data_IF_419961599852
#
_entry.id   IF_419961599852
#
_cell.length_a   1.000
_cell.length_b   1.000
_cell.length_c   1.000
_cell.angle_alpha   90.00
_cell.angle_beta   90.00
_cell.angle_gamma   90.00
#
_symmetry.space_group_name_H-M   'P 1'
#
loop_
_entity.id
_entity.type
_entity.pdbx_description
1 polymer ?
#
# COMPACT_ATOMS: atom_id res chain seq x y z
N UNK A 1 46.29 -70.26 58.57
CA UNK A 1 47.83 -69.91 58.33
C UNK A 1 47.87 -69.31 59.42
N UNK A 2 49.71 -69.20 59.72
CA UNK A 2 50.14 -68.36 60.63
C UNK A 2 50.52 -67.21 60.07
N UNK A 3 51.26 -66.52 60.75
CA UNK A 3 52.22 -65.80 60.43
C UNK A 3 53.44 -65.26 61.24
N UNK A 4 54.57 -65.21 61.02
CA UNK A 4 55.97 -65.51 61.94
C UNK A 4 56.30 -63.84 61.96
N UNK A 5 56.71 -63.88 62.93
CA UNK A 5 57.37 -61.89 63.20
C UNK A 5 58.80 -62.40 63.94
N UNK A 6 59.78 -61.92 63.79
CA UNK A 6 61.06 -61.66 64.28
C UNK A 6 60.89 -60.54 65.33
N UNK A 7 61.68 -61.18 66.38
CA UNK A 7 62.23 -60.18 67.45
C UNK A 7 63.77 -60.11 68.05
N UNK A 8 64.38 -59.24 67.99
CA UNK A 8 65.70 -58.94 67.72
C UNK A 8 66.02 -59.13 69.13
N UNK A 9 65.50 -59.08 70.37
CA UNK A 9 66.37 -58.92 72.16
C UNK A 9 66.58 -60.26 72.51
N UNK A 10 67.13 -60.51 73.42
CA UNK A 10 66.70 -61.58 74.15
C UNK A 10 65.53 -61.44 75.55
N UNK A 11 64.89 -62.13 75.69
CA UNK A 11 64.12 -62.67 76.52
C UNK A 11 64.43 -64.19 77.38
N UNK A 12 64.44 -64.11 78.61
CA UNK A 12 64.48 -65.11 79.89
C UNK A 12 63.50 -65.78 79.87
N UNK A 13 61.97 -65.48 79.83
CA UNK A 13 60.86 -66.56 79.99
C UNK A 13 59.74 -66.57 78.84
N UNK A 14 58.68 -67.27 78.54
CA UNK A 14 57.73 -66.53 77.20
C UNK A 14 56.76 -66.09 77.81
N UNK A 15 56.87 -65.19 79.27
CA UNK A 15 56.32 -64.11 79.16
C UNK A 15 56.84 -62.89 79.51
N UNK A 16 58.21 -63.17 79.23
CA UNK A 16 58.66 -61.58 79.37
C UNK A 16 58.26 -60.71 77.93
N UNK A 17 57.51 -61.43 77.25
CA UNK A 17 56.97 -60.46 75.49
C UNK A 17 55.59 -59.93 75.84
N UNK A 18 55.47 -58.88 75.55
CA UNK A 18 54.29 -58.32 75.17
C UNK A 18 53.63 -58.06 73.19
N UNK A 19 52.70 -58.91 73.18
CA UNK A 19 52.60 -58.61 71.83
C UNK A 19 51.85 -57.82 71.48
N UNK A 20 50.94 -56.88 70.71
CA UNK A 20 49.94 -55.51 70.23
C UNK A 20 50.05 -55.82 68.96
N UNK A 21 48.33 -55.86 69.10
CA UNK A 21 48.10 -55.73 67.13
C UNK A 21 47.10 -54.20 67.88
N UNK A 22 47.92 -53.45 66.26
CA UNK A 22 47.10 -52.12 66.39
C UNK A 22 46.01 -52.12 64.62
N UNK A 23 44.61 -51.81 64.84
CA UNK A 23 43.99 -51.77 63.67
C UNK A 23 43.78 -50.43 62.96
N UNK A 24 43.33 -50.61 61.93
CA UNK A 24 43.34 -49.49 60.82
C UNK A 24 43.10 -48.39 61.87
N UNK A 25 41.47 -48.51 62.58
CA UNK A 25 41.22 -47.06 63.30
C UNK A 25 42.08 -46.81 64.35
N UNK A 26 43.21 -47.47 64.61
CA UNK A 26 44.39 -46.64 65.65
C UNK A 26 43.99 -47.40 66.91
N UNK A 27 42.68 -48.45 67.20
CA UNK A 27 42.57 -48.86 68.32
C UNK A 27 43.94 -50.55 68.65
N UNK A 28 44.61 -50.73 70.03
CA UNK A 28 45.61 -51.51 70.03
C UNK A 28 44.65 -52.13 70.98
N UNK A 29 45.11 -53.64 70.49
CA UNK A 29 44.42 -54.84 71.69
C UNK A 29 45.70 -56.07 72.31
N UNK A 30 46.13 -56.22 73.17
CA UNK A 30 46.76 -56.96 73.96
C UNK A 30 46.78 -58.60 73.59
N UNK A 31 47.62 -59.21 72.42
CA UNK A 31 46.97 -60.16 72.50
C UNK A 31 47.70 -61.14 73.67
N UNK A 32 47.43 -62.33 73.77
CA UNK A 32 47.04 -63.54 75.05
C UNK A 32 48.58 -64.58 74.22
N UNK A 33 49.25 -64.87 75.17
CA UNK A 33 50.54 -66.06 74.82
C UNK A 33 49.47 -67.06 74.49
N UNK A 34 49.31 -68.16 74.14
CA UNK A 34 49.06 -69.59 74.52
C UNK A 34 47.58 -69.68 73.49
N UNK A 35 46.99 -68.47 73.02
CA UNK A 35 45.24 -68.10 72.89
C UNK A 35 45.91 -68.04 71.17
N UNK A 36 46.48 -66.53 71.29
CA UNK A 36 46.98 -65.87 69.91
C UNK A 36 47.59 -65.36 69.40
N UNK A 37 49.24 -65.94 69.92
CA UNK A 37 50.16 -66.23 69.45
C UNK A 37 51.28 -66.90 70.60
N UNK A 38 52.44 -68.27 69.87
CA UNK A 38 53.29 -68.46 70.31
C UNK A 38 54.50 -67.78 70.20
N UNK A 39 55.73 -68.64 71.54
CA UNK A 39 56.67 -67.96 71.14
C UNK A 39 58.24 -69.04 71.29
N UNK A 40 59.08 -68.68 70.18
CA UNK A 40 60.35 -69.30 69.61
C UNK A 40 60.72 -68.68 70.11
N UNK A 41 62.43 -69.08 70.35
CA UNK A 41 63.59 -68.80 70.79
C UNK A 41 64.10 -67.89 72.23
N UNK A 42 63.04 -68.30 73.38
CA UNK A 42 63.21 -68.18 74.69
C UNK A 42 65.15 -68.46 75.36
N UNK A 43 65.95 -67.84 75.60
CA UNK A 43 66.96 -68.08 76.07
C UNK A 43 68.16 -67.81 75.03
N UNK A 44 67.26 -67.22 73.73
CA UNK A 44 68.45 -67.06 72.80
C UNK A 44 68.34 -65.26 72.45
N UNK A 45 69.43 -64.71 71.93
CA UNK A 45 69.83 -63.51 71.41
C UNK A 45 68.69 -62.80 70.47
N UNK A 46 67.99 -63.83 69.69
CA UNK A 46 66.85 -63.15 69.29
C UNK A 46 65.88 -64.79 68.92
N UNK A 47 64.84 -63.94 68.69
CA UNK A 47 63.45 -65.15 68.51
C UNK A 47 62.54 -64.89 67.21
N UNK A 48 61.17 -65.62 67.65
CA UNK A 48 60.09 -64.93 66.56
C UNK A 48 58.36 -65.45 67.79
N UNK A 49 57.89 -64.42 67.30
CA UNK A 49 56.71 -64.64 67.29
C UNK A 49 55.79 -65.44 66.11
N UNK A 50 55.27 -66.38 66.54
CA UNK A 50 54.40 -66.80 65.57
C UNK A 50 52.61 -66.36 66.21
N UNK A 51 51.80 -65.69 65.34
CA UNK A 51 50.87 -65.20 65.42
C UNK A 51 49.39 -66.20 64.76
N UNK A 52 48.58 -67.13 65.63
CA UNK A 52 47.73 -67.84 64.76
C UNK A 52 46.35 -67.35 63.92
N UNK A 53 46.27 -66.36 63.91
CA UNK A 53 45.93 -65.57 62.84
C UNK A 53 45.93 -64.21 62.48
N UNK A 54 46.28 -64.27 61.25
CA UNK A 54 47.29 -63.22 60.28
C UNK A 54 46.62 -61.91 60.85
N UNK A 55 47.56 -61.11 61.04
CA UNK A 55 46.90 -59.34 61.16
C UNK A 55 46.21 -59.24 59.52
N UNK A 56 45.22 -58.28 59.36
CA UNK A 56 44.67 -58.17 58.31
C UNK A 56 45.42 -56.89 57.61
N UNK A 57 44.89 -57.10 56.27
CA UNK A 57 45.74 -55.27 55.38
C UNK A 57 45.60 -54.36 56.46
N UNK A 58 46.78 -53.71 56.67
CA UNK A 58 46.65 -52.51 56.98
C UNK A 58 47.26 -52.75 58.77
N UNK A 59 46.84 -53.93 58.97
CA UNK A 59 47.03 -53.37 60.80
C UNK A 59 48.39 -54.08 61.19
N UNK A 60 48.69 -53.44 62.64
CA UNK A 60 50.34 -53.61 62.70
C UNK A 60 50.51 -54.43 64.06
N UNK A 61 51.77 -55.12 63.73
CA UNK A 61 52.05 -56.24 65.44
C UNK A 61 53.20 -54.86 65.86
N UNK A 62 53.15 -54.96 67.29
CA UNK A 62 54.07 -54.37 67.64
C UNK A 62 54.68 -55.47 69.19
N UNK A 63 55.88 -56.19 68.97
CA UNK A 63 56.51 -56.78 69.86
C UNK A 63 57.40 -56.25 71.09
N UNK A 64 57.26 -56.18 72.30
CA UNK A 64 57.53 -54.98 73.25
C UNK A 64 58.52 -56.62 74.73
N UNK A 65 59.57 -56.01 74.93
CA UNK A 65 59.88 -56.69 76.04
C UNK A 65 59.07 -56.04 77.45
N UNK A 66 58.79 -57.37 78.18
CA UNK A 66 57.91 -56.71 79.27
C UNK A 66 58.52 -57.80 80.42
N UNK A 67 59.33 -57.51 81.19
CA UNK A 67 60.05 -57.95 82.24
C UNK A 67 59.58 -57.35 83.09
N UNK A 68 59.07 -58.37 84.84
CA UNK A 68 58.98 -58.24 85.93
C UNK A 68 59.49 -57.05 87.08
N UNK A 69 59.45 -56.09 87.16
CA UNK A 69 60.02 -54.74 87.79
C UNK A 69 60.39 -54.93 89.38
N UNK A 70 60.53 -56.75 89.97
CA UNK A 70 60.81 -57.25 91.25
C UNK A 70 62.34 -57.63 90.78
N UNK A 71 63.63 -57.98 92.05
CA UNK A 71 64.15 -58.72 91.66
C UNK A 71 63.90 -59.83 92.89
N UNK A 72 64.20 -60.77 92.23
CA UNK A 72 63.54 -62.30 93.13
C UNK A 72 65.04 -62.46 93.53
N UNK A 73 66.08 -62.38 92.69
CA UNK A 73 66.97 -63.32 93.37
C UNK A 73 67.63 -62.77 94.51
N UNK A 74 67.64 -63.84 95.45
CA UNK A 74 68.26 -63.52 96.81
C UNK A 74 69.61 -64.05 97.08
N UNK A 75 70.18 -63.54 97.40
CA UNK A 75 71.67 -64.01 97.50
C UNK A 75 72.32 -64.04 98.74
N UNK A 76 72.61 -65.88 99.39
CA UNK A 76 72.97 -65.92 101.03
C UNK A 76 74.26 -65.32 100.98
N UNK A 77 73.98 -64.85 102.64
CA UNK A 77 75.75 -64.52 103.05
C UNK A 77 76.91 -65.83 103.58
N UNK A 78 78.06 -65.52 103.11
CA UNK A 78 78.82 -66.60 103.00
C UNK A 78 78.41 -67.89 102.45
N UNK A 79 77.41 -67.90 101.81
CA UNK A 79 77.32 -68.69 100.53
C UNK A 79 78.60 -69.22 99.67
N UNK A 80 78.14 -70.41 98.86
CA UNK A 80 79.11 -70.10 97.46
C UNK A 80 78.68 -69.11 96.62
N UNK A 81 79.64 -68.89 96.13
CA UNK A 81 79.56 -67.61 94.54
C UNK A 81 79.27 -68.93 93.56
N UNK A 82 78.10 -68.21 93.29
CA UNK A 82 77.35 -68.95 91.85
C UNK A 82 77.49 -67.35 90.53
N UNK A 83 78.21 -67.52 89.81
CA UNK A 83 78.39 -66.31 88.99
C UNK A 83 77.48 -66.60 87.84
N UNK A 84 76.35 -67.37 87.67
CA UNK A 84 75.69 -67.42 86.75
C UNK A 84 74.08 -67.01 86.89
N UNK A 85 74.08 -67.04 88.70
CA UNK A 85 72.88 -66.28 89.26
C UNK A 85 73.05 -64.93 89.09
N UNK A 86 74.31 -64.33 89.63
CA UNK A 86 74.31 -62.89 89.46
C UNK A 86 74.54 -62.71 88.06
N UNK A 87 74.81 -62.67 87.14
CA UNK A 87 74.51 -62.46 85.70
C UNK A 87 73.33 -62.16 85.15
N UNK A 88 72.67 -64.02 85.53
CA UNK A 88 71.81 -63.53 85.47
C UNK A 88 70.57 -62.22 86.10
N UNK A 89 70.97 -62.19 87.17
CA UNK A 89 70.05 -60.42 87.73
C UNK A 89 70.45 -59.59 87.19
N UNK A 90 71.53 -59.36 87.15
CA UNK A 90 71.87 -58.33 86.36
C UNK A 90 71.94 -58.19 84.65
N UNK A 91 71.50 -58.85 84.20
CA UNK A 91 71.31 -59.36 82.48
C UNK A 91 69.72 -58.70 82.78
N UNK A 92 68.30 -58.91 83.55
CA UNK A 92 67.51 -58.72 84.00
C UNK A 92 66.98 -57.38 84.54
N UNK A 93 67.76 -56.90 84.73
CA UNK A 93 68.64 -55.56 85.30
C UNK A 93 68.28 -54.59 84.20
N UNK A 94 69.52 -54.92 83.41
CA UNK A 94 69.72 -54.79 81.77
C UNK A 94 68.68 -54.31 81.33
N UNK A 95 68.05 -55.48 80.87
CA UNK A 95 66.08 -56.01 80.35
C UNK A 95 65.55 -54.60 80.91
N UNK A 96 65.23 -54.59 82.43
CA UNK A 96 64.30 -53.05 82.34
C UNK A 96 64.53 -52.06 82.10
N UNK A 97 66.20 -51.52 82.43
CA UNK A 97 66.12 -50.41 81.58
C UNK A 97 66.42 -50.41 80.81
N UNK A 98 66.52 -51.08 79.05
CA UNK A 98 65.94 -50.90 78.16
C UNK A 98 65.14 -50.96 77.69
N UNK A 99 63.77 -51.65 78.39
CA UNK A 99 62.72 -51.24 78.83
C UNK A 99 61.81 -49.95 78.64
N UNK A 100 62.19 -49.65 79.82
CA UNK A 100 62.65 -47.97 80.23
C UNK A 100 62.84 -47.12 79.42
N UNK A 101 63.92 -47.24 78.44
CA UNK A 101 63.98 -46.17 77.97
C UNK A 101 63.29 -46.39 76.42
N UNK A 102 63.00 -47.52 76.18
CA UNK A 102 61.83 -47.49 74.84
C UNK A 102 60.68 -46.83 75.60
N UNK A 103 59.76 -46.90 77.06
CA UNK A 103 59.14 -46.48 77.08
C UNK A 103 59.35 -44.53 77.06
N UNK A 104 60.29 -44.50 77.82
CA UNK A 104 60.84 -42.89 77.49
C UNK A 104 60.71 -42.40 76.47
N UNK A 105 61.21 -43.56 75.32
CA UNK A 105 61.62 -42.96 73.96
C UNK A 105 60.11 -42.51 73.44
N UNK A 106 59.21 -43.05 73.52
CA UNK A 106 57.58 -43.02 73.20
C UNK A 106 56.94 -41.69 74.13
N UNK A 107 57.77 -41.46 75.02
CA UNK A 107 56.82 -40.35 75.94
C UNK A 107 57.15 -38.75 75.40
N UNK A 108 55.95 -37.86 76.02
CA UNK A 108 56.30 -36.50 75.20
C UNK A 108 57.70 -36.09 75.93
N UNK A 109 58.72 -35.50 75.77
CA UNK A 109 60.06 -34.81 76.08
C UNK A 109 60.02 -33.27 75.85
N UNK A 110 60.45 -32.53 77.17
CA UNK A 110 60.95 -31.03 77.19
C UNK A 110 62.92 -31.25 77.00
N UNK A 111 63.04 -30.02 76.44
CA UNK A 111 64.68 -30.02 76.35
C UNK A 111 65.43 -30.14 77.90
N UNK A 112 66.45 -30.72 78.20
CA UNK A 112 67.04 -30.81 79.46
C UNK A 112 66.92 -29.45 80.59
N UNK A 113 67.22 -28.48 79.25
CA UNK A 113 66.97 -26.76 79.57
C UNK A 113 66.19 -26.23 80.43
N UNK A 114 65.21 -26.90 79.57
CA UNK A 114 63.59 -26.13 79.75
C UNK A 114 63.29 -26.48 81.59
N UNK A 115 62.16 -25.30 82.28
CA UNK A 115 62.05 -25.68 83.50
C UNK A 115 60.26 -26.44 83.18
N UNK A 116 60.53 -27.75 84.76
CA UNK A 116 59.16 -28.28 84.66
C UNK A 116 57.92 -27.99 84.86
N UNK A 117 57.75 -26.34 84.72
CA UNK A 117 56.87 -25.41 84.72
C UNK A 117 56.13 -25.46 83.03
N UNK A 118 57.29 -25.26 82.23
CA UNK A 118 57.02 -25.43 80.63
C UNK A 118 55.96 -26.52 79.41
N UNK A 119 55.82 -27.84 81.06
CA UNK A 119 55.25 -29.54 80.74
C UNK A 119 54.05 -28.90 81.08
N UNK A 120 53.82 -27.97 82.18
CA UNK A 120 52.60 -27.92 82.70
C UNK A 120 51.69 -26.75 81.73
N UNK A 121 52.22 -25.79 81.28
CA UNK A 121 51.52 -25.37 80.08
C UNK A 121 51.13 -25.86 79.24
N UNK A 122 52.14 -26.68 78.27
CA UNK A 122 51.80 -27.25 77.16
C UNK A 122 50.83 -28.46 77.76
N UNK A 123 50.09 -28.73 79.18
CA UNK A 123 49.46 -29.77 79.66
C UNK A 123 48.34 -28.95 79.18
N UNK A 124 48.05 -27.74 79.57
CA UNK A 124 47.29 -27.13 79.78
C UNK A 124 46.70 -26.39 78.73
N UNK A 125 47.92 -25.90 77.73
CA UNK A 125 47.10 -25.57 76.34
C UNK A 125 46.43 -26.85 75.77
N UNK A 126 46.99 -28.25 75.86
CA UNK A 126 46.50 -29.34 74.80
C UNK A 126 44.56 -29.42 75.69
N UNK A 127 44.77 -29.37 76.80
CA UNK A 127 43.81 -29.45 77.70
C UNK A 127 42.89 -28.30 77.41
N UNK A 128 43.31 -26.98 76.62
CA UNK A 128 41.85 -26.02 76.59
C UNK A 128 41.66 -26.19 74.68
N UNK A 129 42.89 -26.92 74.36
CA UNK A 129 42.45 -26.95 72.84
C UNK A 129 40.87 -27.95 72.51
N UNK A 130 41.40 -29.56 73.41
CA UNK A 130 40.37 -30.46 73.75
C UNK A 130 38.96 -29.84 74.04
N UNK A 131 39.31 -29.42 75.26
CA UNK A 131 37.89 -28.35 75.43
C UNK A 131 37.55 -27.18 74.55
N UNK A 132 37.70 -26.80 73.24
CA UNK A 132 37.44 -26.67 72.44
C UNK A 132 36.95 -27.18 70.86
N UNK A 133 37.12 -28.37 71.10
CA UNK A 133 36.87 -29.83 70.13
C UNK A 133 35.41 -29.58 69.69
N UNK A 134 34.62 -29.52 70.37
CA UNK A 134 32.70 -29.30 70.16
C UNK A 134 32.61 -27.97 69.15
N UNK A 135 33.50 -26.99 70.35
CA UNK A 135 32.67 -25.53 69.55
C UNK A 135 33.55 -25.38 67.84
N UNK A 136 34.55 -26.08 67.60
CA UNK A 136 35.32 -26.05 66.83
C UNK A 136 34.63 -27.05 65.58
N UNK A 137 34.10 -28.23 65.87
CA UNK A 137 33.53 -28.55 65.64
C UNK A 137 31.62 -28.40 65.03
N UNK A 138 31.21 -27.34 65.76
CA UNK A 138 30.06 -26.45 65.77
C UNK A 138 30.44 -25.42 64.83
N UNK A 139 31.37 -24.33 64.79
CA UNK A 139 31.95 -23.71 63.63
C UNK A 139 32.01 -24.36 62.27
N UNK A 140 32.52 -25.66 62.28
CA UNK A 140 32.62 -26.04 61.01
C UNK A 140 31.17 -26.31 60.44
N UNK A 141 30.40 -26.74 61.09
CA UNK A 141 28.78 -26.92 60.48
C UNK A 141 28.31 -25.42 60.34
N UNK A 142 28.73 -24.79 61.17
CA UNK A 142 28.19 -22.80 60.88
C UNK A 142 28.61 -22.92 59.29
N UNK A 143 29.90 -22.76 59.15
CA UNK A 143 30.84 -22.14 57.85
C UNK A 143 29.83 -22.46 56.57
N UNK A 144 29.14 -23.58 56.36
CA UNK A 144 28.73 -23.39 54.75
C UNK A 144 26.86 -22.52 54.87
N UNK A 145 26.39 -22.51 56.19
CA UNK A 145 25.22 -21.68 56.18
C UNK A 145 25.85 -20.21 55.99
N UNK A 146 26.79 -19.90 56.33
CA UNK A 146 27.71 -18.40 56.37
C UNK A 146 27.37 -17.68 54.98
N UNK A 147 27.81 -19.14 53.87
CA UNK A 147 28.12 -18.57 52.34
C UNK A 147 26.49 -18.79 51.99
N UNK A 148 25.75 -19.24 52.90
CA UNK A 148 24.25 -19.18 52.15
C UNK A 148 23.56 -18.04 52.36
N UNK A 149 24.35 -17.02 53.73
CA UNK A 149 23.12 -15.88 53.87
C UNK A 149 23.80 -15.09 52.89
N UNK A 150 25.01 -15.06 52.37
CA UNK A 150 25.42 -14.17 51.50
C UNK A 150 24.66 -14.42 50.50
N UNK A 151 24.32 -15.20 49.97
CA UNK A 151 23.55 -15.71 48.59
C UNK A 151 22.67 -15.29 48.61
N UNK A 152 21.74 -14.63 50.05
CA UNK A 152 20.71 -14.40 50.14
C UNK A 152 20.55 -13.00 50.12
N UNK A 153 21.75 -12.23 50.63
CA UNK A 153 21.89 -10.96 50.90
C UNK A 153 21.59 -10.29 49.28
N UNK A 154 22.52 -11.45 47.82
CA UNK A 154 22.04 -10.65 46.61
C UNK A 154 20.45 -10.63 46.01
N UNK A 155 19.89 -11.31 46.74
CA UNK A 155 18.16 -12.16 46.34
C UNK A 155 17.41 -10.71 47.06
N UNK A 156 18.02 -10.19 48.33
CA UNK A 156 17.20 -9.00 49.35
C UNK A 156 17.76 -7.71 48.46
N UNK A 157 18.79 -7.38 47.20
CA UNK A 157 18.20 -6.38 46.54
C UNK A 157 17.69 -6.46 45.67
N UNK A 158 17.18 -7.67 45.05
CA UNK A 158 15.90 -7.65 43.94
C UNK A 158 14.71 -7.12 44.86
N UNK A 159 14.56 -7.67 46.28
CA UNK A 159 13.31 -7.45 46.98
C UNK A 159 12.78 -5.63 46.57
N UNK A 160 14.21 -4.89 46.97
CA UNK A 160 14.35 -3.66 47.19
C UNK A 160 13.83 -3.02 45.39
N UNK A 161 13.98 -3.45 44.70
CA UNK A 161 13.80 -2.97 42.99
C UNK A 161 12.47 -3.66 42.90
N UNK A 162 12.00 -4.30 43.34
CA UNK A 162 10.49 -5.41 43.05
C UNK A 162 9.45 -4.05 44.13
N UNK A 163 10.55 -3.67 44.99
CA UNK A 163 9.57 -2.41 46.03
C UNK A 163 9.56 -1.11 45.01
N UNK A 164 10.32 -0.89 44.50
CA UNK A 164 10.41 0.14 43.55
C UNK A 164 9.64 0.22 42.95
N UNK A 165 9.21 -0.75 41.85
CA UNK A 165 8.19 -1.31 40.47
C UNK A 165 7.25 -1.03 41.13
N UNK A 166 6.70 -2.00 42.22
CA UNK A 166 5.45 -1.73 42.41
C UNK A 166 4.97 0.01 43.40
N UNK A 167 5.72 0.62 43.75
CA UNK A 167 5.49 2.03 43.99
C UNK A 167 4.92 2.80 42.71
N UNK A 168 5.63 2.65 41.70
CA UNK A 168 5.91 3.14 40.37
C UNK A 168 4.24 2.39 39.67
N UNK A 169 3.68 0.78 39.74
CA UNK A 169 2.39 0.55 39.72
C UNK A 169 1.05 1.36 40.56
N UNK A 170 1.42 1.21 41.70
CA UNK A 170 0.19 2.13 42.18
C UNK A 170 0.10 3.03 41.49
N UNK A 171 1.11 4.19 41.57
CA UNK A 171 0.86 5.63 40.90
C UNK A 171 0.55 5.50 39.61
N UNK A 172 0.90 4.20 38.67
CA UNK A 172 -0.44 4.26 37.29
C UNK A 172 -1.43 3.65 37.50
N UNK A 173 -1.59 3.03 38.35
CA UNK A 173 -3.46 2.87 38.90
C UNK A 173 -3.66 3.78 39.17
N UNK A 174 -3.01 5.32 40.10
CA UNK A 174 -4.12 6.33 40.71
C UNK A 174 -4.45 6.95 39.00
N UNK A 175 -3.41 7.07 38.38
CA UNK A 175 -3.83 7.93 37.27
C UNK A 175 -4.95 7.05 36.42
N UNK A 176 -4.85 5.90 36.03
CA UNK A 176 -5.49 5.09 35.54
C UNK A 176 -7.44 5.13 35.87
N UNK A 177 -7.26 5.70 37.76
CA UNK A 177 -8.32 5.58 37.86
C UNK A 177 -8.93 6.98 38.16
N UNK A 178 -7.69 8.25 37.80
CA UNK A 178 -8.61 9.74 36.90
C UNK A 178 -9.16 9.14 35.57
N UNK A 179 -8.31 8.85 35.27
CA UNK A 179 -9.30 8.46 33.63
C UNK A 179 -10.18 7.76 33.49
N UNK A 180 -10.78 6.80 34.52
CA UNK A 180 -11.76 6.23 34.69
C UNK A 180 -12.67 6.95 35.27
N UNK A 181 -12.40 8.40 35.72
CA UNK A 181 -13.56 9.58 36.34
C UNK A 181 -13.98 10.29 35.03
N UNK A 182 -13.23 10.43 34.30
CA UNK A 182 -13.02 11.25 33.22
C UNK A 182 -14.30 10.58 31.97
N UNK A 183 -14.45 9.38 31.93
CA UNK A 183 -15.02 8.70 31.18
C UNK A 183 -16.38 8.96 31.34
N UNK A 184 -17.37 9.16 32.27
CA UNK A 184 -18.79 10.00 31.89
C UNK A 184 -18.57 11.15 31.50
N UNK A 185 -17.21 12.24 31.82
CA UNK A 185 -17.69 13.93 30.87
C UNK A 185 -17.66 13.81 29.44
N UNK A 186 -16.33 12.43 28.89
CA UNK A 186 -16.68 12.29 27.85
C UNK A 186 -17.95 11.53 27.01
N UNK A 187 -18.16 10.98 27.49
CA UNK A 187 -19.67 9.97 27.32
C UNK A 187 -20.59 11.46 27.35
N UNK A 188 -20.68 12.25 28.06
CA UNK A 188 -21.48 13.55 28.35
C UNK A 188 -21.13 14.84 27.04
N UNK A 189 -19.92 14.69 26.53
CA UNK A 189 -19.95 15.44 25.41
C UNK A 189 -19.91 14.46 23.95
N UNK A 190 -20.07 13.52 24.08
CA UNK A 190 -20.74 12.90 22.88
C UNK A 190 -22.18 12.78 22.93
N UNK A 191 -22.78 12.76 23.74
CA UNK A 191 -24.17 13.09 24.03
C UNK A 191 -24.72 14.53 23.66
N UNK A 192 -23.90 15.41 24.07
CA UNK A 192 -24.08 16.57 23.66
C UNK A 192 -23.46 17.09 22.15
N UNK A 193 -23.11 16.11 21.67
CA UNK A 193 -22.39 16.50 20.43
C UNK A 193 -23.80 15.86 19.22
N UNK A 194 -24.00 14.13 19.69
CA UNK A 194 -25.61 14.15 19.28
C UNK A 194 -26.43 15.19 19.42
N UNK A 195 -26.89 16.00 20.42
CA UNK A 195 -28.01 16.76 20.45
C UNK A 195 -27.89 17.92 19.27
N UNK A 196 -26.56 18.45 19.18
CA UNK A 196 -26.14 19.39 18.51
C UNK A 196 -26.37 19.03 16.80
N UNK A 197 -25.44 17.72 16.26
CA UNK A 197 -26.35 17.49 15.57
C UNK A 197 -27.89 16.92 14.92
N UNK A 198 -28.08 16.90 15.87
CA UNK A 198 -29.90 17.09 15.57
C UNK A 198 -30.53 18.21 15.45
N UNK A 199 -29.91 19.60 16.00
CA UNK A 199 -30.44 20.77 15.95
C UNK A 199 -30.07 21.18 15.13
N UNK A 200 -28.77 20.60 13.90
CA UNK A 200 -27.96 21.21 13.01
C UNK A 200 -29.75 20.67 12.12
N UNK A 201 -29.56 19.55 11.90
CA UNK A 201 -30.35 18.75 10.98
C UNK A 201 -32.30 19.40 11.04
N UNK A 202 -32.08 19.74 12.10
CA UNK A 202 -33.99 20.12 12.30
C UNK A 202 -33.89 21.64 11.90
N UNK A 203 -32.67 22.32 11.81
CA UNK A 203 -32.88 23.87 11.32
C UNK A 203 -32.62 23.82 9.92
N UNK A 204 -31.98 22.65 9.30
CA UNK A 204 -31.96 22.56 7.68
C UNK A 204 -33.53 22.43 7.33
N UNK A 205 -34.13 21.08 8.22
CA UNK A 205 -35.31 21.00 7.67
C UNK A 205 -36.35 22.03 7.66
N UNK A 206 -36.22 22.96 8.80
CA UNK A 206 -36.95 24.59 8.78
C UNK A 206 -36.53 25.50 8.02
N UNK A 207 -35.35 25.46 6.92
CA UNK A 207 -34.69 26.21 6.01
C UNK A 207 -35.61 25.67 5.06
N UNK A 208 -35.39 24.52 4.30
CA UNK A 208 -36.18 23.74 3.48
C UNK A 208 -37.28 24.04 3.22
N UNK A 209 -38.56 23.76 4.22
CA UNK A 209 -39.51 23.97 4.52
C UNK A 209 -39.73 25.69 4.32
N UNK A 210 -38.92 26.56 5.46
CA UNK A 210 -39.62 27.89 4.47
C UNK A 210 -38.90 28.48 3.13
N UNK A 211 -38.05 27.51 2.33
CA UNK A 211 -38.01 27.74 1.24
C UNK A 211 -38.92 27.78 0.20
N UNK A 212 -39.53 26.35 0.73
CA UNK A 212 -40.41 26.38 0.00
C UNK A 212 -41.77 26.60 0.16
N UNK A 213 -42.37 27.15 1.39
CA UNK A 213 -43.07 28.02 1.47
C UNK A 213 -42.94 29.18 0.34
N UNK A 214 -42.04 30.02 0.69
CA UNK A 214 -41.60 31.39 -0.22
C UNK A 214 -41.63 30.76 -1.62
N UNK A 215 -40.98 29.76 -2.10
CA UNK A 215 -42.10 29.25 -3.78
C UNK A 215 -43.55 29.26 -3.81
N UNK A 216 -44.20 28.67 -2.79
CA UNK A 216 -45.60 28.29 -2.98
C UNK A 216 -46.27 29.73 -2.91
N UNK A 217 -45.39 30.25 -1.96
CA UNK A 217 -46.01 31.90 -2.14
C UNK A 217 -46.22 32.90 -3.24
N UNK A 218 -44.52 32.35 -3.85
CA UNK A 218 -44.40 33.44 -5.36
C UNK A 218 -45.28 32.89 -6.44
N UNK A 219 -45.28 31.58 -6.31
CA UNK A 219 -46.19 30.71 -7.27
C UNK A 219 -47.87 31.50 -7.19
N UNK A 220 -48.38 31.67 -5.86
CA UNK A 220 -49.17 32.08 -5.90
C UNK A 220 -49.34 33.57 -6.67
N UNK A 221 -48.76 34.18 -6.26
CA UNK A 221 -48.72 35.36 -6.45
C UNK A 221 -48.90 35.23 -8.17
N UNK A 222 -47.77 34.52 -8.76
CA UNK A 222 -47.86 34.44 -10.29
C UNK A 222 -49.05 34.16 -10.67
N UNK A 223 -49.52 33.34 -10.01
CA UNK A 223 -51.40 32.80 -10.67
C UNK A 223 -52.35 34.14 -10.72
N UNK A 224 -51.98 34.52 -9.54
CA UNK A 224 -53.06 35.79 -9.90
C UNK A 224 -53.17 37.19 -10.54
N UNK A 225 -51.77 37.25 -10.86
CA UNK A 225 -51.17 38.07 -12.17
C UNK A 225 -51.96 37.53 -13.58
N UNK A 226 -51.70 36.61 -13.59
CA UNK A 226 -52.35 35.55 -15.11
C UNK A 226 -53.76 35.50 -14.90
N UNK A 227 -54.95 35.60 -13.99
CA UNK A 227 -56.47 35.91 -13.92
C UNK A 227 -56.84 36.71 -13.59
N UNK A 228 -55.61 37.99 -13.64
CA UNK A 228 -56.59 39.25 -14.13
C UNK A 228 -56.83 39.76 -15.93
N UNK A 229 -57.98 39.91 -15.30
CA UNK A 229 -58.74 40.16 -16.55
C UNK A 229 -58.93 41.45 -17.15
N UNK A 230 -58.21 42.41 -16.51
CA UNK A 230 -57.37 43.46 -17.64
C UNK A 230 -56.27 42.86 -18.52
N UNK A 231 -55.68 42.32 -18.40
CA UNK A 231 -54.89 41.51 -19.17
C UNK A 231 -54.82 41.07 -20.31
N UNK A 232 -56.14 41.30 -20.91
CA UNK A 232 -56.23 39.99 -21.84
C UNK A 232 -57.13 40.66 -22.81
N UNK A 233 -56.44 41.13 -24.25
CA UNK A 233 -57.14 41.24 -25.23
C UNK A 233 -58.31 40.62 -25.84
N UNK A 234 -59.60 41.82 -26.01
CA UNK A 234 -60.93 41.33 -25.97
C UNK A 234 -61.19 40.83 -27.38
N UNK A 235 -61.99 39.51 -27.46
CA UNK A 235 -62.59 39.28 -29.01
C UNK A 235 -62.86 39.85 -30.01
N UNK A 236 -62.92 41.71 -30.06
CA UNK A 236 -63.23 42.06 -31.07
C UNK A 236 -61.78 42.91 -31.64
N UNK A 237 -60.59 42.33 -30.61
CA UNK A 237 -58.97 42.91 -31.39
C UNK A 237 -58.50 41.59 -31.87
N UNK A 238 -59.10 39.95 -31.62
CA UNK A 238 -58.66 38.71 -32.51
C UNK A 238 -58.93 38.69 -34.10
N UNK A 239 -60.42 39.43 -34.03
CA UNK A 239 -61.48 39.27 -35.61
C UNK A 239 -60.89 40.16 -36.42
N UNK A 240 -60.13 41.02 -36.20
CA UNK A 240 -59.76 42.15 -37.09
C UNK A 240 -58.29 41.63 -37.74
N UNK A 241 -57.38 40.56 -37.21
CA UNK A 241 -56.48 40.06 -37.54
C UNK A 241 -56.14 38.64 -38.48
N UNK A 242 -57.44 38.56 -38.25
CA UNK A 242 -57.86 37.12 -39.46
C UNK A 242 -58.29 37.33 -41.02
N UNK A 243 -58.97 38.98 -40.75
CA UNK A 243 -59.38 39.42 -41.82
C UNK A 243 -59.01 39.53 -42.95
N UNK A 244 -57.63 39.89 -43.05
CA UNK A 244 -56.81 40.54 -44.35
C UNK A 244 -55.16 39.28 -43.82
N UNK A 245 -55.63 38.76 -45.52
CA UNK A 245 -54.11 37.35 -45.12
C UNK A 245 -52.83 38.25 -45.86
N UNK A 246 -53.39 39.27 -46.55
CA UNK A 246 -52.10 39.91 -46.95
C UNK A 246 -51.40 40.95 -45.95
N UNK A 247 -51.84 41.38 -45.01
CA UNK A 247 -51.08 41.64 -43.70
C UNK A 247 -50.08 40.81 -42.89
N UNK A 248 -50.27 40.02 -43.40
CA UNK A 248 -49.65 38.39 -42.38
C UNK A 248 -48.82 37.80 -43.15
N UNK A 249 -48.44 38.29 -44.22
CA UNK A 249 -47.37 38.01 -45.05
C UNK A 249 -46.02 38.72 -44.59
N UNK A 250 -44.69 38.07 -44.48
CA UNK A 250 -43.42 39.01 -43.76
C UNK A 250 -43.15 39.69 -45.03
N UNK A 251 -41.97 40.71 -44.79
CA UNK A 251 -41.78 41.58 -45.63
C UNK A 251 -40.66 40.67 -46.66
N UNK A 252 -40.19 41.07 -47.84
CA UNK A 252 -39.49 39.97 -48.83
C UNK A 252 -40.10 38.64 -49.03
N UNK A 253 -41.48 38.47 -48.48
CA UNK A 253 -41.80 37.19 -49.02
C UNK A 253 -42.57 37.30 -50.63
N UNK A 254 -42.35 36.00 -51.41
CA UNK A 254 -42.81 36.41 -52.46
C UNK A 254 -44.16 35.57 -53.20
N UNK A 255 -45.16 35.95 -53.16
CA UNK A 255 -46.56 35.54 -53.31
C UNK A 255 -47.00 35.43 -55.14
N UNK A 256 -47.48 34.19 -55.22
CA UNK A 256 -47.73 33.86 -56.82
C UNK A 256 -49.27 34.12 -56.89
N UNK A 257 -49.26 35.07 -57.57
CA UNK A 257 -50.97 35.30 -57.89
C UNK A 257 -50.65 34.95 -59.07
N UNK A 258 -52.43 34.37 -59.71
CA UNK A 258 -53.43 34.05 -61.28
C UNK A 258 -53.34 35.64 -61.70
N UNK A 259 -53.19 36.55 -61.87
CA UNK A 259 -53.60 38.30 -62.47
C UNK A 259 -55.22 37.83 -63.04
N UNK A 260 -55.94 38.53 -63.01
CA UNK A 260 -56.97 38.67 -64.20
C UNK A 260 -58.44 37.64 -64.02
N UNK A 261 -58.22 37.02 -62.69
CA UNK A 261 -58.97 36.09 -62.02
C UNK A 261 -59.97 36.74 -61.19
N UNK A 262 -61.44 37.19 -61.29
CA UNK A 262 -62.04 37.91 -60.47
C UNK A 262 -61.96 37.81 -58.85
N UNK A 263 -62.67 36.53 -58.31
CA UNK A 263 -62.12 35.65 -57.30
C UNK A 263 -60.88 35.63 -56.31
N UNK A 264 -60.17 36.26 -57.23
CA UNK A 264 -58.46 36.30 -56.30
C UNK A 264 -58.05 37.52 -56.52
N UNK A 265 -58.49 38.84 -55.87
CA UNK A 265 -57.77 39.92 -55.92
C UNK A 265 -56.76 40.38 -55.71
N UNK A 266 -55.80 41.23 -56.47
CA UNK A 266 -54.62 41.49 -56.31
C UNK A 266 -54.29 42.39 -54.53
N UNK A 267 -53.15 42.40 -53.96
CA UNK A 267 -52.85 42.77 -52.79
C UNK A 267 -53.49 44.43 -53.18
N UNK A 268 -53.96 44.92 -52.07
CA UNK A 268 -54.52 46.41 -52.36
C UNK A 268 -53.08 47.19 -52.24
N UNK A 269 -53.09 48.29 -52.79
CA UNK A 269 -52.50 48.94 -53.02
C UNK A 269 -52.43 50.70 -51.61
N UNK A 270 -53.74 50.57 -51.29
CA UNK A 270 -54.56 51.60 -50.15
C UNK A 270 -54.25 51.08 -48.48
N UNK A 271 -53.03 49.74 -48.13
CA UNK A 271 -53.03 49.17 -46.68
C UNK A 271 -52.06 49.91 -45.86
N UNK A 272 -51.91 49.54 -44.86
CA UNK A 272 -50.63 49.73 -44.26
C UNK A 272 -49.55 49.48 -44.80
N UNK A 273 -49.53 48.42 -44.94
CA UNK A 273 -48.67 47.11 -45.76
C UNK A 273 -48.66 47.55 -47.62
N UNK A 274 -47.50 47.23 -47.76
CA UNK A 274 -47.50 47.16 -49.36
C UNK A 274 -46.87 46.55 -50.47
N UNK A 275 -46.81 45.89 -51.19
CA UNK A 275 -46.19 44.83 -52.28
C UNK A 275 -46.14 45.97 -53.62
N UNK A 276 -45.29 45.17 -54.83
CA UNK A 276 -44.84 45.32 -55.59
C UNK A 276 -45.01 44.40 -56.28
N UNK A 277 -45.47 44.73 -57.85
CA UNK A 277 -45.48 43.45 -58.66
C UNK A 277 -44.47 43.55 -59.53
N UNK A 278 -43.37 41.98 -59.61
CA UNK A 278 -42.62 42.56 -59.90
C UNK A 278 -42.28 42.20 -61.70
N UNK A 279 -42.66 42.97 -62.56
CA UNK A 279 -43.45 42.83 -63.61
C UNK A 279 -42.55 44.62 -64.22
N UNK A 280 -41.60 44.56 -65.09
CA UNK A 280 -41.17 45.95 -65.49
C UNK A 280 -42.16 46.72 -66.50
N UNK A 281 -42.15 47.90 -66.63
CA UNK A 281 -43.30 49.34 -67.36
C UNK A 281 -44.34 49.41 -66.45
N UNK A 282 -44.29 48.65 -65.12
CA UNK A 282 -45.21 49.19 -63.93
C UNK A 282 -45.71 50.68 -63.27
N UNK A 283 -44.01 51.12 -63.40
CA UNK A 283 -43.70 52.19 -62.60
C UNK A 283 -44.84 53.81 -62.91
N UNK A 284 -45.27 53.84 -63.95
CA UNK A 284 -45.99 54.88 -65.11
C UNK A 284 -47.56 55.29 -64.04
N UNK A 285 -48.27 56.60 -64.31
CA UNK A 285 -49.20 56.74 -63.81
C UNK A 285 -50.37 55.73 -63.71
N UNK A 286 -51.16 55.53 -62.96
CA UNK A 286 -51.86 54.00 -62.47
C UNK A 286 -51.50 52.97 -62.23
N UNK A 287 -50.58 52.59 -62.84
CA UNK A 287 -49.98 51.33 -62.74
C UNK A 287 -49.83 50.75 -61.02
N UNK A 288 -49.63 49.36 -60.95
CA UNK A 288 -49.32 48.85 -59.99
C UNK A 288 -48.37 49.43 -58.65
N UNK A 289 -46.94 49.67 -59.87
CA UNK A 289 -45.51 50.17 -59.03
C UNK A 289 -45.76 51.77 -58.74
N UNK A 290 -46.64 52.58 -58.96
CA UNK A 290 -46.10 53.90 -59.46
C UNK A 290 -45.85 54.28 -57.55
N UNK A 291 -45.25 54.96 -58.40
CA UNK A 291 -44.08 55.96 -57.00
C UNK A 291 -43.39 54.93 -55.85
N UNK A 292 -43.74 53.52 -56.34
CA UNK A 292 -42.57 52.60 -55.35
C UNK A 292 -41.71 51.89 -56.01
N UNK A 293 -41.55 52.03 -57.26
CA UNK A 293 -39.90 51.43 -57.97
C UNK A 293 -39.18 52.83 -58.62
N UNK A 294 -37.80 52.54 -58.76
CA UNK A 294 -37.04 53.87 -59.52
C UNK A 294 -36.25 52.81 -60.12
N UNK A 295 -35.87 53.88 -61.30
CA UNK A 295 -34.37 53.51 -62.27
C UNK A 295 -34.37 51.92 -62.03
N UNK A 296 -35.48 51.72 -63.32
CA UNK A 296 -35.95 50.54 -63.67
C UNK A 296 -35.37 50.38 -64.91
N UNK A 297 -34.66 48.81 -65.18
CA UNK A 297 -33.71 48.93 -65.91
C UNK A 297 -33.91 47.83 -66.92
N UNK A 298 -33.98 47.38 -68.44
CA UNK A 298 -34.67 46.24 -68.84
C UNK A 298 -33.83 45.92 -70.21
N UNK A 299 -32.79 44.62 -69.89
CA UNK A 299 -31.37 44.66 -71.28
C UNK A 299 -31.38 43.34 -71.55
N UNK A 300 -30.78 42.91 -72.59
CA UNK A 300 -30.54 41.31 -73.20
C UNK A 300 -31.60 40.90 -73.96
N UNK A 301 -31.26 40.05 -74.53
CA UNK A 301 -32.57 39.23 -75.62
C UNK A 301 -32.73 38.35 -74.76
N UNK A 302 -33.63 37.33 -75.25
CA UNK A 302 -34.07 35.82 -75.05
C UNK A 302 -32.27 35.16 -75.31
N UNK A 303 -31.88 34.43 -75.20
CA UNK A 303 -32.81 33.39 -73.11
C UNK A 303 -32.15 34.27 -71.69
N UNK A 304 -31.67 35.45 -72.04
CA UNK A 304 -30.94 35.70 -71.11
C UNK A 304 -31.12 37.80 -70.61
N UNK A 305 -32.49 37.78 -70.61
CA UNK A 305 -32.97 38.70 -70.43
C UNK A 305 -33.11 39.22 -68.96
N UNK A 306 -32.27 40.25 -68.31
CA UNK A 306 -32.20 40.81 -67.22
C UNK A 306 -33.30 42.06 -67.12
N UNK A 307 -33.59 42.27 -65.87
CA UNK A 307 -34.89 43.60 -65.42
C UNK A 307 -34.50 43.45 -64.21
N UNK A 308 -34.59 44.82 -63.81
CA UNK A 308 -34.38 44.55 -62.46
C UNK A 308 -34.71 46.32 -61.90
N UNK A 309 -35.18 46.85 -60.62
CA UNK A 309 -35.37 48.44 -60.27
C UNK A 309 -35.00 48.48 -58.64
N UNK A 310 -35.11 49.54 -58.30
CA UNK A 310 -34.86 50.26 -57.09
C UNK A 310 -35.94 50.44 -56.08
N UNK A 311 -36.32 49.87 -55.18
CA UNK A 311 -37.60 49.89 -54.28
C UNK A 311 -37.16 51.52 -53.63
N UNK A 312 -38.54 52.49 -53.75
CA UNK A 312 -38.13 53.50 -53.27
C UNK A 312 -39.82 53.90 -52.64
N UNK A 313 -39.88 53.40 -51.33
CA UNK A 313 -40.70 53.67 -50.80
C UNK A 313 -40.56 54.23 -49.16
N UNK A 314 -40.49 55.35 -48.52
CA UNK A 314 -40.70 56.10 -47.71
C UNK A 314 -41.40 54.92 -46.29
N UNK A 315 -40.54 54.60 -45.58
CA UNK A 315 -41.01 53.50 -44.31
C UNK A 315 -40.90 52.29 -44.47
N UNK A 316 -40.14 51.94 -45.43
CA UNK A 316 -40.12 50.62 -46.38
C UNK A 316 -38.82 50.55 -45.33
N UNK A 317 -38.68 48.96 -45.06
CA UNK A 317 -37.32 47.94 -44.45
C UNK A 317 -36.22 48.26 -45.64
N UNK A 318 -37.02 48.12 -47.15
CA UNK A 318 -36.36 47.45 -48.06
C UNK A 318 -35.77 48.87 -48.73
N UNK A 319 -36.23 50.40 -48.27
CA UNK A 319 -36.08 51.28 -49.28
C UNK A 319 -34.38 51.37 -49.55
N UNK A 320 -34.35 51.85 -50.86
CA UNK A 320 -33.12 51.79 -51.36
C UNK A 320 -32.25 50.76 -52.12
N UNK A 321 -33.16 49.33 -51.78
CA UNK A 321 -32.74 48.19 -52.18
C UNK A 321 -32.44 47.58 -53.60
N UNK A 322 -31.90 46.72 -54.37
CA UNK A 322 -32.26 46.26 -55.65
C UNK A 322 -33.50 45.40 -55.56
N UNK A 323 -34.14 45.49 -56.43
CA UNK A 323 -35.19 44.25 -56.54
C UNK A 323 -35.34 43.24 -58.46
N UNK A 324 -35.72 42.23 -58.25
CA UNK A 324 -35.19 41.77 -59.40
C UNK A 324 -36.64 41.50 -60.01
N UNK A 325 -37.49 41.75 -61.47
CA UNK A 325 -38.36 41.94 -61.86
C UNK A 325 -38.55 40.86 -62.26
N UNK A 326 -38.48 39.60 -62.02
CA UNK A 326 -38.63 38.48 -62.26
C UNK A 326 -39.81 37.69 -63.03
N UNK A 327 -40.74 38.56 -63.23
CA UNK A 327 -41.83 38.16 -64.22
C UNK A 327 -41.63 38.28 -65.61
N UNK A 328 -40.48 39.51 -65.58
CA UNK A 328 -40.47 40.18 -67.17
C UNK A 328 -38.61 39.50 -67.07
N UNK A 329 -37.95 38.78 -66.32
CA UNK A 329 -36.83 38.09 -66.94
C UNK A 329 -37.08 36.40 -66.89
N UNK A 330 -38.86 35.81 -66.36
CA UNK A 330 -39.46 34.71 -66.74
C UNK A 330 -38.21 33.98 -65.69
N UNK A 331 -37.64 34.23 -64.68
CA UNK A 331 -36.55 33.37 -64.28
C UNK A 331 -37.08 32.83 -62.94
N UNK A 332 -37.28 31.47 -63.02
CA UNK A 332 -37.53 30.88 -61.91
C UNK A 332 -36.86 30.86 -60.70
N UNK A 333 -37.81 30.58 -59.33
CA UNK A 333 -36.64 30.51 -58.14
C UNK A 333 -36.67 29.45 -58.08
N UNK A 334 -35.06 28.81 -57.43
CA UNK A 334 -34.62 27.77 -56.60
C UNK A 334 -33.99 27.95 -55.44
N UNK A 335 -33.98 26.70 -54.56
CA UNK A 335 -33.12 26.99 -53.28
C UNK A 335 -31.75 26.79 -53.85
N UNK A 336 -30.91 27.92 -52.71
CA UNK A 336 -29.25 27.97 -52.91
C UNK A 336 -28.90 29.25 -52.47
N UNK A 337 -27.95 29.45 -53.12
CA UNK A 337 -27.30 30.80 -52.27
C UNK A 337 -28.15 32.51 -53.24
N UNK A 338 -28.99 32.93 -51.65
CA UNK A 338 -29.95 33.90 -52.30
C UNK A 338 -29.44 34.87 -52.98
N UNK A 339 -30.06 35.89 -53.66
CA UNK A 339 -29.07 36.63 -54.56
C UNK A 339 -28.15 36.73 -55.49
N UNK A 340 -27.59 35.34 -55.66
CA UNK A 340 -26.69 34.85 -57.09
C UNK A 340 -27.75 34.68 -57.97
N UNK A 341 -27.42 35.56 -59.29
CA UNK A 341 -28.13 35.26 -59.95
C UNK A 341 -27.40 34.01 -61.44
N UNK A 342 -27.82 33.05 -61.75
CA UNK A 342 -27.63 32.00 -62.53
C UNK A 342 -28.34 31.73 -63.66
N UNK A 343 -27.84 31.87 -64.88
CA UNK A 343 -28.45 31.66 -66.33
C UNK A 343 -28.27 30.26 -66.47
N UNK A 344 -28.65 30.04 -67.57
CA UNK A 344 -28.64 28.99 -68.00
C UNK A 344 -27.08 28.38 -68.47
N UNK A 345 -27.05 27.03 -67.61
CA UNK A 345 -25.67 26.18 -67.93
C UNK A 345 -25.30 25.30 -68.81
N UNK A 346 -26.71 25.15 -69.82
CA UNK A 346 -26.46 25.32 -70.90
C UNK A 346 -26.67 25.95 -71.97
N UNK A 347 -25.11 26.34 -72.18
CA UNK A 347 -25.27 27.94 -73.19
C UNK A 347 -25.04 27.37 -74.99
N UNK A 348 -24.23 26.38 -74.52
CA UNK A 348 -24.07 25.32 -75.85
C UNK A 348 -24.03 24.11 -75.52
N UNK A 349 -24.09 22.68 -76.44
CA UNK A 349 -23.83 21.41 -76.29
C UNK A 349 -23.09 21.10 -77.05
N UNK A 350 -22.32 20.37 -77.15
CA UNK A 350 -21.48 19.82 -78.44
C UNK A 350 -21.26 18.16 -78.26
N UNK A 351 -21.50 17.37 -79.26
CA UNK A 351 -21.78 16.04 -79.50
C UNK A 351 -20.12 15.85 -80.38
N UNK A 352 -19.46 15.13 -79.50
CA UNK A 352 -18.13 14.63 -79.84
C UNK A 352 -18.25 13.00 -80.00
N UNK A 353 -17.88 12.59 -81.27
CA UNK A 353 -17.62 10.97 -81.67
C UNK A 353 -16.32 10.86 -81.44
N UNK A 354 -15.84 9.76 -81.29
CA UNK A 354 -13.87 9.40 -81.29
C UNK A 354 -14.42 7.92 -81.05
N UNK A 355 -14.75 7.67 -82.72
CA UNK A 355 -14.36 6.28 -83.39
C UNK A 355 -12.58 6.15 -83.80
N UNK A 356 -11.96 5.40 -83.11
CA UNK A 356 -10.62 4.98 -83.62
C UNK A 356 -10.43 4.56 -84.67
N UNK A 357 -11.53 4.12 -85.32
CA UNK A 357 -11.41 3.30 -86.53
C UNK A 357 -12.23 4.20 -87.73
N UNK A 358 -12.59 5.60 -87.95
CA UNK A 358 -13.53 5.82 -88.90
C UNK A 358 -13.11 7.59 -89.56
N UNK A 359 -12.54 7.64 -90.31
CA UNK A 359 -12.02 9.26 -90.76
C UNK A 359 -13.44 10.04 -90.61
N UNK A 360 -13.49 11.04 -89.95
CA UNK A 360 -14.00 11.96 -89.59
C UNK A 360 -14.85 12.94 -91.33
N UNK A 361 -15.15 12.47 -92.17
CA UNK A 361 -15.37 13.38 -93.25
C UNK A 361 -16.62 14.44 -92.68
N UNK A 362 -15.93 15.44 -92.47
CA UNK A 362 -17.04 17.09 -92.75
C UNK A 362 -17.66 16.73 -94.04
N UNK A 363 -18.72 16.95 -94.45
CA UNK A 363 -19.24 16.93 -95.66
C UNK A 363 -20.02 18.41 -95.26
N UNK A 364 -18.97 19.40 -95.62
CA UNK A 364 -19.28 20.44 -95.83
C UNK A 364 -19.76 20.70 -97.05
N UNK A 365 -21.51 20.57 -97.36
CA UNK A 365 -22.10 20.06 -98.60
C UNK A 365 -23.33 21.75 -98.32
N UNK A 366 -22.72 23.04 -99.04
CA UNK A 366 -23.09 24.45 -98.89
C UNK A 366 -22.06 25.10 -99.35
N UNK A 367 -21.01 24.57 -100.10
CA UNK A 367 -19.95 25.59 -100.17
C UNK A 367 -20.50 26.45 -101.28
N UNK A 368 -19.61 27.86 -101.05
CA UNK A 368 -18.99 28.51 -102.48
C UNK A 368 -17.72 29.23 -101.89
N UNK A 369 -16.86 28.76 -101.58
CA UNK A 369 -15.25 29.60 -101.62
C UNK A 369 -14.38 28.88 -101.58
N UNK A 370 -12.80 28.74 -101.97
CA UNK A 370 -11.89 27.88 -101.56
C UNK A 370 -11.49 28.28 -100.50
N UNK A 371 -11.50 27.94 -99.39
CA UNK A 371 -11.21 27.97 -97.84
C UNK A 371 -10.60 26.27 -97.68
N UNK A 372 -8.81 27.02 -97.89
CA UNK A 372 -7.72 26.22 -97.64
C UNK A 372 -8.05 26.20 -96.12
N UNK A 373 -8.29 25.18 -95.37
CA UNK A 373 -7.73 24.78 -93.87
C UNK A 373 -6.49 24.29 -94.03
N UNK A 374 -4.85 24.78 -93.72
CA UNK A 374 -4.30 24.22 -93.89
C UNK A 374 -4.06 23.26 -92.42
N UNK A 375 -4.18 21.82 -92.73
CA UNK A 375 -4.04 20.73 -91.52
C UNK A 375 -2.50 20.93 -91.84
N UNK A 376 -1.85 21.59 -90.46
CA UNK A 376 -0.14 21.28 -89.96
C UNK A 376 -0.17 20.17 -89.40
N UNK A 377 1.04 19.60 -90.27
CA UNK A 377 1.78 18.55 -89.74
C UNK A 377 2.90 18.75 -90.26
N UNK A 378 3.57 19.84 -89.98
CA UNK A 378 5.42 19.58 -90.28
C UNK A 378 6.39 19.63 -91.49
N UNK A 379 6.39 20.13 -92.33
CA UNK A 379 7.69 19.79 -93.20
C UNK A 379 7.42 18.50 -94.75
N UNK A 380 7.11 19.92 -95.85
CA UNK A 380 7.27 19.09 -96.97
C UNK A 380 6.74 17.96 -97.50
N UNK A 381 6.07 18.31 -98.92
CA UNK A 381 5.81 17.81 -99.76
C UNK A 381 6.36 16.57 -99.94
N UNK A 382 5.57 15.46 -99.75
CA UNK A 382 5.79 14.00 -100.68
C UNK A 382 4.40 12.98 -100.97
N UNK A 383 3.77 12.74 -101.74
CA UNK A 383 2.67 12.22 -102.51
C UNK A 383 2.42 10.96 -101.83
N UNK A 384 1.51 10.76 -100.53
CA UNK A 384 0.75 9.21 -100.58
C UNK A 384 -0.62 9.25 -100.77
N UNK A 385 -0.62 8.37 -102.02
CA UNK A 385 -2.18 7.78 -102.51
C UNK A 385 -2.24 7.14 -101.66
N UNK A 386 -3.54 7.63 -100.87
CA UNK A 386 -4.34 6.56 -100.27
C UNK A 386 -5.65 5.75 -101.29
N UNK A 387 -5.76 4.85 -101.22
CA UNK A 387 -6.47 3.82 -102.28
C UNK A 387 -8.05 4.22 -101.48
N UNK A 388 -9.07 4.29 -102.24
CA UNK A 388 -10.64 4.13 -101.83
C UNK A 388 -10.79 2.77 -101.84
N UNK A 389 -10.62 2.41 -100.92
CA UNK A 389 -11.19 1.06 -99.92
C UNK A 389 -12.86 1.45 -99.49
N UNK A 390 -13.37 0.63 -100.78
CA UNK A 390 -14.90 0.79 -99.77
C UNK A 390 -15.94 -0.15 -99.24
N UNK A 391 -14.84 -0.26 -98.07
CA UNK A 391 -15.74 -0.70 -96.77
C UNK A 391 -15.46 0.45 -95.80
N UNK A 392 -16.91 1.06 -95.46
CA UNK A 392 -17.31 1.47 -94.30
C UNK A 392 -17.64 2.64 -94.27
N UNK A 393 -19.03 2.11 -94.32
CA UNK A 393 -20.43 3.30 -94.31
C UNK A 393 -20.78 2.69 -93.42
N UNK A 394 -20.65 2.48 -92.24
CA UNK A 394 -21.39 2.48 -90.61
C UNK A 394 -22.31 3.56 -90.51
N UNK A 395 -23.54 3.00 -90.82
CA UNK A 395 -25.03 3.50 -90.83
C UNK A 395 -24.71 4.45 -89.64
N UNK A 396 -24.69 5.33 -88.96
CA UNK A 396 -24.62 5.86 -87.94
C UNK A 396 -24.12 7.89 -87.77
N UNK A 397 -24.68 8.43 -88.82
CA UNK A 397 -24.63 9.88 -88.60
C UNK A 397 -25.65 10.44 -87.54
N UNK A 398 -25.33 11.53 -86.58
CA UNK A 398 -26.02 11.86 -85.53
C UNK A 398 -26.13 13.36 -86.35
N UNK A 399 -27.35 13.21 -87.10
CA UNK A 399 -28.65 14.45 -87.40
C UNK A 399 -29.01 15.70 -86.10
N UNK A 400 -28.77 17.26 -85.99
CA UNK A 400 -29.40 17.64 -84.82
C UNK A 400 -30.58 18.61 -85.42
N UNK A 401 -31.69 18.14 -85.17
CA UNK A 401 -32.70 19.11 -85.73
C UNK A 401 -33.23 20.11 -84.12
N UNK A 402 -33.43 21.00 -84.64
CA UNK A 402 -33.93 22.24 -83.67
C UNK A 402 -35.34 22.83 -83.82
N UNK A 403 -36.33 21.75 -83.36
CA UNK A 403 -37.62 22.91 -83.59
C UNK A 403 -38.18 23.54 -82.55
N UNK A 404 -38.30 24.90 -82.06
CA UNK A 404 -39.06 25.29 -80.71
C UNK A 404 -39.16 27.09 -80.82
N UNK A 405 -39.40 27.50 -79.50
CA UNK A 405 -39.22 28.88 -79.58
C UNK A 405 -37.57 29.57 -79.55
N UNK A 406 -37.36 30.69 -79.36
CA UNK A 406 -36.48 31.03 -79.33
C UNK A 406 -35.85 31.39 -77.47
N UNK A 407 -36.72 30.79 -76.96
CA UNK A 407 -36.54 30.33 -75.68
C UNK A 407 -36.56 28.52 -75.06
N UNK A 408 -35.06 28.26 -75.33
CA UNK A 408 -35.24 26.65 -74.52
C UNK A 408 -35.45 26.61 -73.06
N UNK A 409 -36.52 26.21 -72.78
CA UNK A 409 -37.62 26.16 -71.12
C UNK A 409 -38.78 24.80 -71.38
N UNK A 410 -38.64 24.43 -69.63
CA UNK A 410 -39.43 23.69 -69.41
C UNK A 410 -41.18 23.97 -69.67
N UNK A 411 -42.07 22.90 -69.89
CA UNK A 411 -43.43 23.16 -69.71
C UNK A 411 -43.64 23.81 -68.97
N UNK A 412 -44.07 25.33 -68.33
CA UNK A 412 -44.43 25.99 -67.88
C UNK A 412 -46.22 26.80 -67.80
N UNK A 413 -46.56 27.58 -66.91
CA UNK A 413 -47.47 28.25 -66.84
C UNK A 413 -47.09 29.56 -66.01
N UNK A 414 -47.68 30.73 -66.86
CA UNK A 414 -47.29 32.39 -66.46
C UNK A 414 -48.23 32.43 -65.11
N UNK A 415 -47.33 33.28 -63.87
CA UNK A 415 -48.01 33.73 -62.65
C UNK A 415 -47.28 34.84 -62.64
N UNK A 416 -47.76 35.99 -61.68
CA UNK A 416 -47.31 36.90 -61.41
C UNK A 416 -46.96 36.70 -59.87
N UNK A 417 -45.83 37.17 -59.94
CA UNK A 417 -45.20 37.60 -58.23
C UNK A 417 -45.31 39.27 -58.20
N UNK A 418 -45.19 39.01 -56.49
CA UNK A 418 -45.68 40.20 -56.00
C UNK A 418 -45.22 39.90 -54.65
N UNK A 419 -43.66 41.23 -54.14
CA UNK A 419 -43.21 41.00 -53.15
C UNK A 419 -43.92 42.44 -52.09
N UNK A 420 -43.83 41.39 -51.07
CA UNK A 420 -44.17 42.46 -49.60
C UNK A 420 -42.80 43.34 -49.35
N UNK A 421 -42.78 44.40 -49.49
CA UNK A 421 -42.15 45.72 -48.99
C UNK A 421 -42.03 46.72 -48.36
N UNK A 422 -43.16 46.79 -47.50
CA UNK A 422 -43.90 47.28 -46.42
C UNK A 422 -45.33 46.13 -45.71
#
# INVERSE_FOLDING_TARGET
>A
MTTVFPYEFRIVDETHVQVIKRLVSGAETVLTLGVHYTVAGVGGQTGSITILVPPAVGEVVKILRKVPFKQETALENQGAYFPDVVEAAFDLAAMRDQQLQEQIDRSVKIPPSADPEELDALLADVLRLSASADALDTVAAIAPQVVQVAAIDDEVVHVSDIRAAVVTVSGIRDEVVTVAGVAPAVQAVKDNLADVQNAAENAQEAKEAKDLALQYRDEAADFAEIIDPSNYYTKAEIDVSISDPFALQPIGALIALRHGITQIPEPPKNKAYRYILLTAGQTGTGAYNEGVLTSEVVSGSQPTVSAYATINLAGSVMNGQPVRLINTERRFLRAGSPGTLQDSAFGSHAHTYNDGGHKHTLIGDGASGVASIPRIDNQGISNQKFFNDATSVATTGITINANGDTETRSRNIGVDYYMRIK
#
